data_IF_611586436731
#
_entry.id   IF_611586436731
#
_cell.length_a   1.000
_cell.length_b   1.000
_cell.length_c   1.000
_cell.angle_alpha   90.00
_cell.angle_beta   90.00
_cell.angle_gamma   90.00
#
_symmetry.space_group_name_H-M   'P 1'
#
loop_
_entity.id
_entity.type
_entity.pdbx_description
1 polymer ?
#
# COMPACT_ATOMS: atom_id res chain seq x y z
N UNK A 1 6.50 0.67 -14.01
CA UNK A 1 7.66 0.37 -13.29
C UNK A 1 8.35 1.60 -13.15
N UNK A 2 8.37 3.18 -14.52
CA UNK A 2 8.63 4.26 -14.50
C UNK A 2 8.86 5.14 -13.00
N UNK A 3 7.63 5.27 -12.32
CA UNK A 3 7.53 6.15 -11.13
C UNK A 3 8.35 5.65 -9.60
N UNK A 4 8.81 3.97 -9.78
CA UNK A 4 9.60 3.60 -8.89
C UNK A 4 11.33 4.04 -9.40
N UNK A 5 11.51 4.10 -10.30
CA UNK A 5 12.77 4.78 -10.95
C UNK A 5 13.16 5.84 -10.79
N UNK A 6 11.95 6.82 -11.24
CA UNK A 6 12.01 7.84 -11.30
C UNK A 6 11.84 8.67 -9.58
N UNK A 7 11.11 7.89 -8.66
CA UNK A 7 10.69 9.09 -7.26
C UNK A 7 11.62 8.11 -6.10
N UNK A 8 12.22 7.04 -6.80
CA UNK A 8 12.38 5.97 -5.70
C UNK A 8 11.74 5.15 -4.55
N UNK A 9 11.81 3.95 -4.43
CA UNK A 9 10.72 3.84 -3.76
C UNK A 9 9.53 4.36 -2.15
N UNK A 10 10.23 5.12 -1.72
CA UNK A 10 9.82 6.01 -0.47
C UNK A 10 8.61 6.90 -1.57
N UNK A 11 8.88 7.71 -1.87
CA UNK A 11 8.29 8.27 -2.34
C UNK A 11 6.96 7.91 -3.36
N UNK A 12 7.12 7.18 -4.11
CA UNK A 12 6.20 5.92 -4.80
C UNK A 12 5.01 5.72 -4.29
N UNK A 13 6.17 5.32 -2.89
CA UNK A 13 4.73 4.47 -1.52
C UNK A 13 3.99 5.31 -1.50
N UNK A 14 4.67 6.72 -1.15
CA UNK A 14 3.63 7.93 -0.62
C UNK A 14 2.50 8.28 -1.59
N UNK A 15 3.09 8.62 -2.91
CA UNK A 15 2.32 8.80 -3.83
C UNK A 15 1.00 7.52 -4.05
N UNK A 16 1.42 6.13 -4.04
CA UNK A 16 0.35 5.75 -3.84
C UNK A 16 -0.72 5.79 -3.28
N UNK A 17 -0.03 5.82 -1.46
CA UNK A 17 -1.09 6.01 -0.55
C UNK A 17 -1.81 7.17 -1.20
N UNK A 18 -1.66 8.74 -1.02
CA UNK A 18 -1.75 9.45 -1.39
C UNK A 18 -3.47 9.30 -2.92
N UNK A 19 -2.88 8.47 -4.02
CA UNK A 19 -4.24 8.09 -4.84
C UNK A 19 -4.74 6.85 -4.59
N UNK A 20 -4.85 6.15 -3.22
CA UNK A 20 -5.83 5.27 -2.93
C UNK A 20 -6.86 5.85 -1.93
N UNK A 21 -6.05 6.83 -0.90
CA UNK A 21 -7.26 7.90 -0.54
C UNK A 21 -8.14 8.95 -1.27
N UNK A 22 -7.27 9.61 -2.19
CA UNK A 22 -8.31 10.20 -3.07
C UNK A 22 -8.95 9.16 -3.91
N UNK A 23 -8.74 8.15 -4.24
CA UNK A 23 -9.77 7.23 -5.20
C UNK A 23 -10.91 6.84 -4.40
N UNK A 24 -11.20 6.74 -3.32
CA UNK A 24 -12.18 6.50 -2.23
C UNK A 24 -13.88 6.93 -2.43
N UNK A 25 -14.19 6.10 -2.73
CA UNK A 25 -16.01 6.58 -2.94
C UNK A 25 -16.58 7.76 -1.78
N UNK A 26 -16.05 7.04 -0.76
CA UNK A 26 -16.62 8.24 0.41
C UNK A 26 -15.16 9.15 1.06
N UNK A 27 -15.29 10.15 1.06
CA UNK A 27 -14.01 11.00 1.83
C UNK A 27 -13.67 10.98 3.38
N UNK A 28 -13.04 10.04 3.75
CA UNK A 28 -12.34 10.13 5.16
C UNK A 28 -12.41 11.56 6.05
N UNK A 29 -12.61 11.54 7.05
CA UNK A 29 -12.22 12.73 7.78
C UNK A 29 -11.37 12.60 8.34
N UNK A 30 -10.75 11.40 8.44
CA UNK A 30 -9.69 10.94 9.55
C UNK A 30 -8.89 9.93 8.66
N UNK A 31 -7.55 9.91 8.51
CA UNK A 31 -6.68 8.82 8.03
C UNK A 31 -5.35 8.35 8.93
N UNK A 32 -5.36 6.65 9.10
CA UNK A 32 -4.63 6.51 9.90
C UNK A 32 -3.20 5.65 9.03
N UNK A 33 -2.21 5.39 9.16
CA UNK A 33 -1.43 5.17 8.12
C UNK A 33 -0.09 4.40 9.01
N UNK A 34 -0.24 2.86 8.73
CA UNK A 34 1.22 1.91 9.41
C UNK A 34 2.58 2.32 8.94
N UNK A 35 2.87 3.70 9.36
CA UNK A 35 4.11 3.91 8.94
C UNK A 35 4.79 5.29 10.15
N UNK A 36 5.75 5.30 9.52
CA UNK A 36 6.85 6.54 10.41
C UNK A 36 6.66 7.95 10.17
N UNK A 37 6.24 7.82 9.04
CA UNK A 37 5.64 9.12 7.83
C UNK A 37 4.41 8.74 7.67
N UNK A 38 3.67 10.29 7.33
CA UNK A 38 2.29 10.62 6.60
C UNK A 38 2.25 11.38 5.26
N UNK A 39 2.30 10.22 4.13
CA UNK A 39 2.01 11.32 3.15
C UNK A 39 0.75 12.40 3.29
N UNK A 40 1.04 13.87 2.74
CA UNK A 40 0.29 15.08 2.70
C UNK A 40 -1.02 14.47 2.02
N UNK A 41 -2.09 14.25 2.90
CA UNK A 41 -3.67 14.08 2.26
C UNK A 41 -4.34 15.26 2.41
N UNK A 42 -4.21 16.54 3.05
CA UNK A 42 -5.60 17.58 2.99
C UNK A 42 -6.70 17.07 4.28
N UNK A 43 -5.79 15.89 4.67
CA UNK A 43 -7.12 15.89 5.89
C UNK A 43 -6.06 15.57 7.41
N UNK A 44 -7.11 15.63 8.08
CA UNK A 44 -6.20 15.14 9.05
C UNK A 44 -5.75 13.04 9.20
N UNK A 45 -4.69 13.52 9.50
CA UNK A 45 -3.74 12.26 9.62
C UNK A 45 -2.73 11.86 10.78
N UNK A 46 -2.93 10.26 11.10
CA UNK A 46 -1.66 9.92 12.22
C UNK A 46 -1.26 8.57 11.65
N UNK A 47 0.01 8.62 11.79
CA UNK A 47 1.23 7.32 11.67
C UNK A 47 1.07 6.71 13.04
N UNK A 48 0.89 5.21 12.39
CA UNK A 48 0.68 4.16 13.66
C UNK A 48 1.98 2.79 13.44
N UNK A 49 3.02 3.22 14.05
CA UNK A 49 4.24 1.98 13.99
C UNK A 49 3.64 0.53 14.26
N UNK A 50 3.37 0.12 12.95
CA UNK A 50 3.38 -1.67 13.49
C UNK A 50 1.47 -1.49 13.41
N UNK A 51 0.61 -0.50 12.99
CA UNK A 51 -0.70 -0.45 12.96
C UNK A 51 -1.59 -1.71 12.53
N UNK A 52 -0.70 -2.21 12.01
CA UNK A 52 -1.62 -3.54 11.43
C UNK A 52 -1.51 -4.49 12.62
N UNK A 53 -0.97 -4.45 13.77
CA UNK A 53 -1.15 -5.21 14.84
C UNK A 53 -1.84 -4.69 15.89
N UNK A 54 -1.77 -3.24 15.81
CA UNK A 54 -2.89 -2.73 16.83
C UNK A 54 -4.10 -1.50 16.73
N UNK A 55 -4.12 -1.61 15.12
CA UNK A 55 -5.84 -1.40 15.11
C UNK A 55 -6.29 -1.72 14.12
N UNK A 56 -7.82 -2.09 14.06
CA UNK A 56 -8.18 -3.40 13.00
C UNK A 56 -8.35 -2.55 11.93
N UNK A 57 -8.81 -1.25 11.76
CA UNK A 57 -8.64 -0.65 10.18
C UNK A 57 -7.16 -0.75 9.28
N UNK A 58 -6.23 -0.62 10.32
CA UNK A 58 -5.11 -0.86 9.61
C UNK A 58 -4.80 -2.07 9.04
N UNK A 59 -4.98 -2.95 10.12
CA UNK A 59 -5.03 -5.18 9.51
C UNK A 59 -5.80 -4.99 8.44
N UNK A 60 -7.62 -4.81 8.22
CA UNK A 60 -8.11 -5.13 7.34
C UNK A 60 -7.98 -4.25 6.01
N UNK A 61 -6.85 -3.17 6.02
CA UNK A 61 -6.58 -2.33 4.91
C UNK A 61 -5.58 -3.27 4.49
N UNK A 62 -4.35 -3.73 5.24
CA UNK A 62 -3.37 -4.47 4.99
C UNK A 62 -3.78 -6.19 4.36
N UNK A 63 -4.65 -6.65 4.51
CA UNK A 63 -5.20 -7.75 3.76
C UNK A 63 -6.10 -7.57 2.62
N UNK A 64 -6.70 -6.68 2.51
CA UNK A 64 -7.21 -6.06 1.05
C UNK A 64 -5.55 -5.46 0.19
N UNK A 65 -4.66 -4.84 0.57
CA UNK A 65 -3.54 -4.64 0.04
C UNK A 65 -3.08 -5.53 -0.43
N UNK A 66 -2.75 -6.90 0.37
CA UNK A 66 -1.83 -8.07 -0.16
C UNK A 66 -2.34 -8.85 -1.07
N UNK A 67 -3.84 -9.42 -0.75
CA UNK A 67 -4.86 -10.02 -1.52
C UNK A 67 -4.85 -9.47 -3.16
N UNK A 68 -5.12 -7.95 -3.11
CA UNK A 68 -5.24 -7.31 -4.57
C UNK A 68 -3.74 -7.78 -5.01
N UNK A 69 -2.28 -7.02 -4.26
CA UNK A 69 -1.39 -7.32 -5.42
C UNK A 69 -0.79 -8.76 -5.64
N UNK A 70 -1.26 -10.06 -4.60
CA UNK A 70 -1.01 -11.50 -5.00
C UNK A 70 -1.80 -11.89 -6.02
N UNK A 71 -2.76 -11.13 -6.13
CA UNK A 71 -3.75 -11.48 -7.53
C UNK A 71 -3.16 -10.57 -8.73
N UNK A 72 -2.78 -9.18 -8.63
CA UNK A 72 -2.41 -8.87 -9.84
C UNK A 72 -0.68 -9.97 -10.23
N UNK A 73 -0.17 -9.88 -9.28
CA UNK A 73 1.16 -10.69 -9.64
C UNK A 73 0.78 -12.42 -9.89
N UNK A 74 -0.59 -13.11 -9.69
CA UNK A 74 -0.78 -14.22 -10.79
C UNK A 74 -1.36 -13.62 -11.80
N UNK A 75 -1.95 -12.67 -12.44
CA UNK A 75 -2.44 -12.14 -13.68
C UNK A 75 -1.40 -11.79 -14.68
N UNK A 76 0.02 -11.56 -14.06
CA UNK A 76 1.03 -10.92 -14.41
C UNK A 76 1.71 -12.56 -14.98
N UNK A 77 1.92 -13.46 -13.95
CA UNK A 77 2.80 -14.72 -14.10
C UNK A 77 2.61 -15.60 -15.50
N UNK A 78 0.84 -15.03 -16.56
CA UNK A 78 0.69 -15.60 -17.82
C UNK A 78 1.07 -14.88 -18.95
N UNK A 79 1.75 -13.50 -18.52
CA UNK A 79 2.56 -12.66 -19.43
C UNK A 79 3.82 -12.67 -19.64
N UNK A 80 4.51 -12.95 -18.14
CA UNK A 80 5.95 -12.96 -17.36
C UNK A 80 6.02 -14.10 -17.05
N UNK A 81 6.26 -15.80 -18.00
CA UNK A 81 6.71 -16.85 -17.10
C UNK A 81 7.58 -16.79 -15.89
N UNK A 82 7.00 -17.96 -14.68
CA UNK A 82 7.84 -17.68 -13.52
C UNK A 82 8.10 -16.57 -12.42
N UNK A 83 7.33 -15.59 -12.88
CA UNK A 83 7.40 -14.65 -12.08
C UNK A 83 7.00 -14.67 -10.69
N UNK A 84 5.91 -15.30 -10.50
CA UNK A 84 5.38 -15.35 -9.05
C UNK A 84 6.22 -16.67 -8.52
N UNK A 85 6.98 -17.43 -8.93
CA UNK A 85 8.12 -18.29 -8.61
C UNK A 85 9.28 -18.03 -7.26
N UNK A 86 9.28 -16.82 -7.47
CA UNK A 86 10.30 -16.09 -6.30
C UNK A 86 9.50 -15.64 -5.53
N UNK A 87 9.75 -16.94 -4.28
CA UNK A 87 9.56 -16.88 -2.96
C UNK A 87 8.79 -15.45 -2.40
N UNK A 88 7.23 -15.45 -2.00
CA UNK A 88 6.84 -14.73 -1.31
C UNK A 88 7.35 -14.06 -0.06
N UNK A 89 8.45 -13.53 0.20
CA UNK A 89 8.88 -12.62 1.26
C UNK A 89 8.78 -11.42 0.39
N UNK A 90 7.29 -11.25 0.04
CA UNK A 90 7.21 -10.04 -0.69
C UNK A 90 6.99 -8.61 0.41
N UNK A 91 8.10 -7.78 0.37
CA UNK A 91 8.30 -6.57 1.47
C UNK A 91 6.90 -6.15 1.32
N UNK A 92 6.46 -6.31 2.38
CA UNK A 92 4.93 -5.52 2.89
C UNK A 92 5.32 -3.69 2.02
N UNK A 93 4.63 -3.59 1.34
CA UNK A 93 3.94 -2.48 1.08
C UNK A 93 3.29 -2.13 2.86
N UNK A 94 3.98 -1.87 3.67
CA UNK A 94 3.23 -1.04 4.90
C UNK A 94 2.18 0.10 3.98
N UNK A 95 1.06 -0.37 3.88
CA UNK A 95 -0.35 0.41 3.24
C UNK A 95 -1.31 -0.06 3.56
N UNK A 96 -2.30 -0.06 4.75
CA UNK A 96 -2.84 1.35 4.86
C UNK A 96 -2.73 1.76 6.23
#
# INVERSE_FOLDING_TARGET
>A
MDEINELNILHATMLAMQRAVSGLKIKPNYVLVDDNRCPNFSIQTQSVVKGDLLVAEISAASILAKVTRDREMVELDNYIPNMVLLNIKVIQPKII
#
